data_IF_418602536961
#
_entry.id   IF_418602536961
#
_cell.length_a   1.000
_cell.length_b   1.000
_cell.length_c   1.000
_cell.angle_alpha   90.00
_cell.angle_beta   90.00
_cell.angle_gamma   90.00
#
_symmetry.space_group_name_H-M   'P 1'
#
loop_
_entity.id
_entity.type
_entity.pdbx_description
1 polymer ?
#
# COMPACT_ATOMS: atom_id res chain seq x y z
N UNK A 1 -1.31 -15.32 13.37
CA UNK A 1 -1.47 -15.09 11.38
C UNK A 1 -2.62 -14.13 11.42
N UNK A 2 -3.91 -14.44 12.04
CA UNK A 2 -4.65 -13.46 11.79
C UNK A 2 -4.32 -12.26 12.25
N UNK A 3 -3.91 -12.05 13.28
CA UNK A 3 -3.02 -10.60 13.92
C UNK A 3 -2.91 -10.09 12.64
N UNK A 4 -1.35 -10.45 12.46
CA UNK A 4 -0.48 -9.94 11.08
C UNK A 4 -1.49 -9.63 9.92
N UNK A 5 -2.43 -10.61 9.55
CA UNK A 5 -3.31 -10.13 8.65
C UNK A 5 -3.96 -9.13 8.58
N UNK A 6 -4.41 -8.91 9.78
CA UNK A 6 -6.01 -7.95 10.18
C UNK A 6 -4.85 -6.72 9.90
N UNK A 7 -3.64 -6.79 11.22
CA UNK A 7 -2.89 -5.62 11.02
C UNK A 7 -2.38 -4.63 9.76
N UNK A 8 -1.65 -5.38 8.93
CA UNK A 8 -1.59 -5.01 7.46
C UNK A 8 -2.80 -4.45 6.97
N UNK A 9 -4.29 -5.42 7.30
CA UNK A 9 -5.14 -4.48 6.45
C UNK A 9 -5.71 -3.00 7.00
N UNK A 10 -5.85 -3.05 7.88
CA UNK A 10 -5.81 -1.52 8.93
C UNK A 10 -4.59 -0.75 8.60
N UNK A 11 -3.70 -1.02 8.26
CA UNK A 11 -2.60 -0.07 7.88
C UNK A 11 -2.68 0.43 6.15
N UNK A 12 -3.65 -0.98 5.49
CA UNK A 12 -3.76 -0.27 4.04
C UNK A 12 -5.32 0.65 3.77
N UNK A 13 -5.64 0.31 4.65
CA UNK A 13 -7.13 0.40 4.22
C UNK A 13 -7.71 1.31 5.97
N UNK A 14 -7.48 1.53 6.96
CA UNK A 14 -7.73 1.85 8.16
C UNK A 14 -7.16 3.75 8.03
N UNK A 15 -5.69 3.10 8.49
CA UNK A 15 -4.23 4.34 8.87
C UNK A 15 -4.78 5.23 7.76
N UNK A 16 -4.56 5.15 6.62
CA UNK A 16 -5.14 6.30 6.22
C UNK A 16 -6.34 7.08 5.50
N UNK A 17 -7.35 6.23 5.95
CA UNK A 17 -8.43 6.63 6.09
C UNK A 17 -8.52 7.64 7.49
N UNK A 18 -8.19 7.32 8.59
CA UNK A 18 -7.64 8.35 9.77
C UNK A 18 -6.74 9.62 9.57
N UNK A 19 -6.12 9.43 8.84
CA UNK A 19 -4.92 10.32 7.96
C UNK A 19 -5.93 11.18 7.71
N UNK A 20 -6.52 10.69 6.50
CA UNK A 20 -7.18 11.92 5.63
C UNK A 20 -8.08 12.49 6.74
N UNK A 21 -9.02 12.41 7.47
CA UNK A 21 -9.87 12.51 8.40
C UNK A 21 -9.24 13.76 9.64
N UNK A 22 -8.18 13.16 10.03
CA UNK A 22 -7.75 13.79 10.68
C UNK A 22 -5.75 14.78 10.40
N UNK A 23 -5.85 15.15 9.63
CA UNK A 23 -4.82 15.63 9.13
C UNK A 23 -4.38 16.25 7.26
N UNK A 24 -5.89 16.44 7.12
CA UNK A 24 -5.86 16.88 5.81
C UNK A 24 -4.62 16.68 4.74
N UNK A 25 -4.78 15.21 5.04
CA UNK A 25 -3.90 14.59 3.43
C UNK A 25 -4.76 14.58 2.29
N UNK A 26 -4.37 15.12 1.05
CA UNK A 26 -4.98 15.78 -0.29
C UNK A 26 -5.54 14.38 -0.43
N UNK A 27 -6.61 14.19 -0.89
CA UNK A 27 -7.88 13.02 -1.22
C UNK A 27 -6.40 12.11 -2.67
N UNK A 28 -6.19 12.59 -3.26
CA UNK A 28 -4.84 12.01 -4.54
C UNK A 28 -3.92 11.21 -3.64
N UNK A 29 -3.29 11.22 -2.24
CA UNK A 29 -2.15 10.75 -1.48
C UNK A 29 -2.70 9.64 -1.05
N UNK A 30 -4.47 9.71 -0.73
CA UNK A 30 -4.86 8.06 -0.03
C UNK A 30 -5.34 7.28 -1.58
N UNK A 31 -5.73 7.86 -2.32
CA UNK A 31 -6.29 6.94 -3.33
C UNK A 31 -4.88 6.14 -4.00
N UNK A 32 -3.72 6.91 -4.38
CA UNK A 32 -2.28 6.47 -4.59
C UNK A 32 -2.19 4.98 -3.63
N UNK A 33 -1.82 5.72 -2.14
CA UNK A 33 -1.70 5.09 -1.01
C UNK A 33 -2.49 3.38 -1.52
N UNK A 34 -3.93 3.63 -1.54
CA UNK A 34 -4.66 2.12 -1.44
C UNK A 34 -4.97 1.63 -2.51
N UNK A 35 -4.21 2.22 -3.99
CA UNK A 35 -4.40 1.59 -4.88
C UNK A 35 -2.76 0.96 -4.91
N UNK A 36 -1.42 1.37 -3.99
CA UNK A 36 -0.02 0.50 -4.02
C UNK A 36 -0.77 -0.39 -3.14
N UNK A 37 -1.61 -0.29 -2.36
CA UNK A 37 -1.90 -1.34 -1.63
C UNK A 37 -2.60 -2.23 -1.72
N UNK A 38 -3.68 -2.34 -2.52
CA UNK A 38 -3.91 -3.81 -3.25
C UNK A 38 -3.36 -4.09 -3.92
N UNK A 39 -2.56 -2.90 -4.87
CA UNK A 39 -1.16 -3.98 -6.14
C UNK A 39 -0.42 -4.23 -5.09
N UNK A 40 -0.07 -4.56 -3.95
CA UNK A 40 1.46 -5.25 -3.61
C UNK A 40 0.16 -6.39 -2.96
N UNK A 41 -0.96 -6.44 -2.18
CA UNK A 41 -1.46 -7.62 -2.10
C UNK A 41 -2.06 -8.65 -3.62
N UNK A 42 -2.70 -8.07 -4.37
CA UNK A 42 -2.91 -8.65 -5.57
C UNK A 42 -1.40 -9.54 -6.20
N UNK A 43 -0.81 -8.01 -6.45
CA UNK A 43 0.44 -8.36 -6.82
C UNK A 43 1.37 -9.57 -6.31
N UNK A 44 1.20 -9.49 -4.94
CA UNK A 44 1.75 -10.87 -4.41
C UNK A 44 1.55 -11.72 -4.45
N UNK A 45 0.04 -11.61 -4.06
CA UNK A 45 -0.53 -13.14 -4.35
C UNK A 45 -0.49 -13.80 -6.00
N UNK A 46 -0.09 -13.05 -7.38
CA UNK A 46 -0.09 -13.31 -8.27
C UNK A 46 1.06 -14.19 -8.74
N UNK A 47 2.67 -13.22 -7.42
CA UNK A 47 4.25 -13.60 -7.85
C UNK A 47 4.47 -14.55 -7.15
N UNK A 48 3.57 -15.05 -6.04
CA UNK A 48 4.40 -16.10 -5.15
C UNK A 48 3.03 -17.46 -5.61
N UNK A 49 2.07 -17.29 -5.52
CA UNK A 49 1.14 -18.58 -5.52
C UNK A 49 0.74 -18.99 -6.76
N UNK A 50 0.88 -18.35 -7.99
CA UNK A 50 0.04 -18.31 -9.13
C UNK A 50 1.34 -19.11 -10.54
N UNK A 51 0.54 -19.64 -11.43
CA UNK A 51 1.49 -20.06 -12.93
C UNK A 51 2.27 -19.31 -13.48
N UNK A 52 3.68 -19.53 -14.02
CA UNK A 52 4.61 -18.37 -14.59
C UNK A 52 4.12 -17.33 -14.84
N UNK A 53 3.23 -17.20 -16.19
CA UNK A 53 2.97 -16.07 -16.67
C UNK A 53 2.29 -14.74 -15.84
N UNK A 54 1.37 -15.09 -14.72
CA UNK A 54 1.06 -14.38 -13.90
C UNK A 54 1.71 -14.01 -12.96
N UNK A 55 2.49 -14.80 -12.66
CA UNK A 55 4.05 -14.45 -11.68
C UNK A 55 4.65 -13.67 -11.77
N UNK A 56 4.77 -13.30 -13.34
CA UNK A 56 5.67 -11.88 -14.13
C UNK A 56 4.68 -10.77 -13.66
N UNK A 57 3.30 -10.75 -13.95
CA UNK A 57 2.78 -10.10 -13.97
C UNK A 57 2.35 -9.38 -12.47
N UNK A 58 2.33 -10.10 -11.37
CA UNK A 58 2.71 -9.99 -10.18
C UNK A 58 4.22 -9.30 -9.87
N UNK A 59 5.05 -9.68 -10.13
CA UNK A 59 6.33 -8.68 -9.93
C UNK A 59 6.22 -7.90 -10.67
N UNK A 60 5.81 -7.59 -11.73
CA UNK A 60 5.32 -6.04 -11.97
C UNK A 60 4.59 -5.08 -11.31
N UNK A 61 3.72 -5.80 -10.85
CA UNK A 61 2.65 -4.96 -9.66
C UNK A 61 3.57 -4.68 -8.38
N UNK A 62 3.90 -5.87 -8.16
CA UNK A 62 4.72 -5.17 -6.62
C UNK A 62 5.96 -4.79 -6.30
N UNK A 63 6.77 -4.55 -7.60
CA UNK A 63 7.85 -3.77 -7.50
C UNK A 63 7.68 -1.97 -7.45
N UNK A 64 6.76 -1.69 -8.22
CA UNK A 64 6.44 -0.42 -8.42
C UNK A 64 4.99 -0.35 -7.15
N UNK A 65 4.83 -1.05 -6.55
CA UNK A 65 3.60 -0.62 -5.55
C UNK A 65 4.48 -0.58 -4.23
N UNK A 66 5.53 -1.19 -4.20
CA UNK A 66 6.66 -1.87 -2.88
C UNK A 66 7.18 -0.09 -2.52
N UNK A 67 8.15 0.26 -3.94
CA UNK A 67 8.83 1.73 -4.03
C UNK A 67 7.58 3.11 -3.73
N UNK A 68 6.39 2.70 -4.05
CA UNK A 68 5.52 3.75 -3.64
C UNK A 68 5.69 3.80 -2.33
N UNK A 69 5.06 2.58 -1.57
CA UNK A 69 4.89 2.66 -0.22
C UNK A 69 6.19 2.70 0.61
N UNK A 70 7.19 2.69 0.33
CA UNK A 70 8.31 2.91 0.98
C UNK A 70 8.45 4.48 0.76
N UNK A 71 8.11 5.26 -0.27
CA UNK A 71 8.38 6.25 -0.32
C UNK A 71 7.34 6.69 0.22
N UNK A 72 6.25 6.99 0.28
CA UNK A 72 5.17 7.39 1.16
C UNK A 72 5.37 7.08 2.80
N UNK A 73 5.67 6.39 3.03
CA UNK A 73 5.66 6.13 4.71
C UNK A 73 7.20 6.90 4.74
N UNK A 74 7.91 7.08 3.92
CA UNK A 74 9.34 7.94 4.36
C UNK A 74 8.70 9.13 4.62
N UNK A 75 7.74 9.88 3.79
CA UNK A 75 7.74 11.06 3.06
C UNK A 75 6.50 11.59 4.22
N UNK A 76 5.42 10.51 5.17
CA UNK A 76 4.75 10.95 5.88
C UNK A 76 4.65 12.35 7.15
N UNK A 77 5.80 12.46 7.46
CA UNK A 77 6.36 13.11 8.44
C UNK A 77 6.64 14.25 7.69
N UNK A 78 6.95 14.50 6.50
CA UNK A 78 7.53 15.43 6.22
C UNK A 78 6.50 16.74 6.16
N UNK A 79 5.09 16.45 6.46
CA UNK A 79 4.27 17.60 6.28
C UNK A 79 3.56 18.05 7.31
N UNK A 80 3.82 17.21 8.51
CA UNK A 80 3.31 17.31 10.04
C UNK A 80 4.68 18.24 10.57
N UNK A 81 5.12 19.10 10.11
CA UNK A 81 6.28 19.81 10.47
C UNK A 81 6.64 21.15 10.18
N UNK A 82 5.28 21.56 9.61
CA UNK A 82 5.15 23.14 8.82
C UNK A 82 4.18 23.70 10.16
#
# INVERSE_FOLDING_TARGET
>A
MQSLLSDLLKTIFVDPLIEYFYHDLTLKRIVTRLISGVALLVGGYLALLESPPLSYAGWILVIPASLFVVYDTLTVNRHTRS
#
